data_IF_532625181454
#
_entry.id   IF_532625181454
#
_cell.length_a   1.000
_cell.length_b   1.000
_cell.length_c   1.000
_cell.angle_alpha   90.00
_cell.angle_beta   90.00
_cell.angle_gamma   90.00
#
_symmetry.space_group_name_H-M   'P 1'
#
loop_
_entity.id
_entity.type
_entity.pdbx_description
1 polymer ?
#
# COMPACT_ATOMS: atom_id res chain seq x y z
N UNK A 1 20.87 -2.55 9.36
CA UNK A 1 20.82 -3.41 8.38
C UNK A 1 21.76 -3.27 6.86
N UNK A 2 21.47 -1.48 6.69
CA UNK A 2 22.02 -1.41 5.06
C UNK A 2 23.71 -1.94 5.29
N UNK A 3 24.14 -1.19 6.47
CA UNK A 3 26.14 -1.99 6.31
C UNK A 3 26.26 -3.44 6.24
N UNK A 4 25.40 -3.93 7.16
CA UNK A 4 25.44 -5.57 6.94
C UNK A 4 25.07 -6.00 5.53
N UNK A 5 23.93 -5.68 5.04
CA UNK A 5 23.58 -5.90 3.37
C UNK A 5 24.43 -5.87 2.84
N UNK A 6 25.09 -4.35 2.31
CA UNK A 6 25.97 -4.08 1.34
C UNK A 6 27.39 -5.11 1.83
N UNK A 7 27.79 -5.46 2.54
CA UNK A 7 29.17 -5.94 3.27
C UNK A 7 28.69 -7.29 2.41
N UNK A 8 27.65 -8.02 3.11
CA UNK A 8 27.47 -9.59 2.83
C UNK A 8 26.85 -9.58 0.90
N UNK A 9 26.27 -8.72 0.34
CA UNK A 9 26.24 -8.60 -1.10
C UNK A 9 27.48 -8.72 -1.92
N UNK A 10 28.50 -7.96 -1.17
CA UNK A 10 29.88 -7.88 -1.89
C UNK A 10 30.63 -9.28 -1.62
N UNK A 11 30.36 -9.81 -0.77
CA UNK A 11 30.98 -11.29 -0.53
C UNK A 11 30.34 -12.08 -1.45
N UNK A 12 29.12 -12.52 -1.22
CA UNK A 12 28.33 -13.54 -1.62
C UNK A 12 27.70 -12.95 -3.32
N UNK A 13 27.58 -12.02 -3.68
CA UNK A 13 27.54 -11.91 -4.98
C UNK A 13 28.86 -11.47 -5.72
N UNK A 14 29.53 -10.75 -5.58
CA UNK A 14 30.56 -10.29 -6.43
C UNK A 14 31.91 -10.81 -6.47
N UNK A 15 32.42 -10.97 -5.02
CA UNK A 15 33.39 -11.84 -5.22
C UNK A 15 33.08 -13.78 -5.27
N UNK A 16 32.15 -13.91 -4.90
CA UNK A 16 31.62 -15.41 -5.94
C UNK A 16 31.82 -15.42 -7.64
N UNK A 17 31.23 -14.20 -8.08
CA UNK A 17 31.77 -14.15 -9.63
C UNK A 17 32.96 -14.11 -9.87
N UNK A 18 33.50 -13.19 -9.03
CA UNK A 18 35.21 -12.45 -9.24
C UNK A 18 36.15 -14.01 -9.31
N UNK A 19 35.48 -15.03 -8.47
CA UNK A 19 36.55 -16.31 -7.79
C UNK A 19 35.77 -17.28 -9.37
N UNK A 20 34.56 -17.78 -9.56
CA UNK A 20 33.98 -18.51 -10.76
C UNK A 20 34.80 -18.03 -12.08
N UNK A 21 35.02 -16.78 -12.53
CA UNK A 21 35.63 -16.45 -13.78
C UNK A 21 36.71 -16.77 -13.72
N UNK A 22 37.42 -16.23 -12.43
CA UNK A 22 38.86 -16.86 -12.31
C UNK A 22 39.23 -18.22 -12.66
N UNK A 23 38.09 -19.01 -12.41
CA UNK A 23 38.58 -20.61 -12.50
C UNK A 23 38.02 -21.18 -13.17
N UNK A 24 36.99 -20.59 -13.81
CA UNK A 24 36.79 -20.51 -15.38
C UNK A 24 37.69 -20.05 -16.65
N UNK A 25 38.09 -18.93 -16.78
CA UNK A 25 38.51 -18.74 -17.96
C UNK A 25 40.18 -17.31 -17.49
N UNK A 26 41.13 -17.23 -18.81
CA UNK A 26 42.24 -16.43 -18.43
C UNK A 26 42.36 -14.95 -18.46
N UNK A 27 41.76 -14.31 -17.14
CA UNK A 27 41.12 -13.34 -17.25
C UNK A 27 42.34 -12.74 -16.58
N UNK A 28 42.56 -10.86 -16.80
CA UNK A 28 43.61 -10.06 -15.59
C UNK A 28 43.76 -10.33 -14.66
N UNK A 29 44.90 -10.55 -13.79
CA UNK A 29 44.72 -11.10 -12.00
C UNK A 29 44.40 -9.87 -11.06
N UNK A 30 43.26 -10.30 -10.97
CA UNK A 30 42.56 -9.77 -9.81
C UNK A 30 43.07 -10.49 -8.30
N UNK A 31 43.04 -9.82 -7.28
CA UNK A 31 43.80 -10.62 -5.87
C UNK A 31 42.80 -11.34 -5.52
N UNK A 32 41.38 -11.05 -5.44
CA UNK A 32 40.78 -12.30 -5.48
C UNK A 32 40.75 -13.67 -6.10
N UNK A 33 40.79 -13.34 -7.80
CA UNK A 33 41.89 -14.67 -8.43
C UNK A 33 42.70 -15.18 -8.31
N UNK A 34 43.91 -14.32 -8.09
CA UNK A 34 44.99 -15.29 -7.44
C UNK A 34 44.67 -16.04 -6.13
N UNK A 35 43.98 -15.84 -5.39
CA UNK A 35 43.57 -16.24 -3.98
C UNK A 35 42.86 -17.47 -4.88
N UNK A 36 41.83 -17.44 -5.47
CA UNK A 36 40.95 -18.68 -6.06
C UNK A 36 41.90 -19.39 -6.41
N UNK A 37 42.97 -19.00 -7.33
CA UNK A 37 43.63 -20.33 -7.84
C UNK A 37 44.30 -20.79 -6.58
N UNK A 38 45.40 -19.98 -6.12
CA UNK A 38 46.03 -20.82 -4.85
C UNK A 38 45.32 -21.64 -4.10
N UNK A 39 44.32 -21.13 -3.30
CA UNK A 39 42.99 -21.96 -3.09
C UNK A 39 42.63 -23.36 -3.68
N UNK A 40 42.45 -23.75 -4.76
CA UNK A 40 41.81 -24.39 -6.01
C UNK A 40 43.73 -25.43 -5.94
N UNK A 41 44.64 -24.70 -5.92
CA UNK A 41 46.07 -25.65 -6.19
C UNK A 41 45.89 -26.26 -4.57
N UNK A 42 45.55 -25.42 -3.75
CA UNK A 42 46.15 -25.85 -2.51
C UNK A 42 45.11 -27.15 -1.99
N UNK A 43 43.77 -27.21 -2.54
CA UNK A 43 42.64 -28.54 -2.42
C UNK A 43 43.39 -29.47 -2.88
N UNK A 44 43.56 -28.98 -3.99
CA UNK A 44 44.54 -30.13 -4.98
C UNK A 44 45.53 -30.69 -4.23
N UNK A 45 46.16 -30.27 -3.26
CA UNK A 45 47.49 -30.88 -2.93
C UNK A 45 47.69 -31.57 -1.47
N UNK A 46 47.49 -33.18 -1.82
CA UNK A 46 47.26 -33.82 -0.77
C UNK A 46 47.81 -33.33 0.75
N UNK A 47 47.30 -33.40 1.81
CA UNK A 47 47.97 -32.56 2.85
C UNK A 47 48.47 -31.37 3.33
N UNK A 48 48.37 -30.59 2.45
CA UNK A 48 48.48 -29.01 2.64
C UNK A 48 48.55 -28.28 3.63
N UNK A 49 49.33 -27.79 4.28
CA UNK A 49 48.57 -26.87 5.56
C UNK A 49 49.34 -25.87 4.93
N UNK A 50 48.61 -24.71 5.43
CA UNK A 50 49.64 -23.55 5.57
C UNK A 50 48.74 -22.33 6.14
N UNK A 51 48.99 -20.91 6.34
CA UNK A 51 49.15 -20.33 6.30
C UNK A 51 48.82 -19.04 5.34
N UNK A 52 47.70 -18.28 5.07
CA UNK A 52 47.32 -17.31 4.09
C UNK A 52 47.33 -16.06 4.79
N UNK A 53 48.07 -15.01 4.30
CA UNK A 53 48.43 -13.83 4.79
C UNK A 53 47.95 -12.94 3.73
N UNK A 54 46.92 -11.61 4.03
CA UNK A 54 46.49 -10.90 2.71
C UNK A 54 47.57 -10.13 1.80
N UNK A 55 48.68 -10.09 3.03
CA UNK A 55 49.77 -9.22 2.21
C UNK A 55 50.55 -9.94 0.53
N UNK A 56 50.54 -11.73 0.73
CA UNK A 56 50.91 -12.28 -0.55
C UNK A 56 49.80 -12.28 -1.61
N UNK A 57 48.62 -11.83 -1.34
CA UNK A 57 47.58 -11.11 -2.26
C UNK A 57 47.58 -9.71 -3.05
N UNK A 58 48.17 -8.48 -2.22
CA UNK A 58 48.45 -7.37 -2.49
C UNK A 58 47.31 -6.65 -1.25
N UNK A 59 46.66 -7.29 -0.19
CA UNK A 59 46.11 -6.40 0.58
C UNK A 59 46.41 -6.11 1.76
N UNK A 60 47.83 -4.83 1.59
CA UNK A 60 48.13 -4.74 2.77
C UNK A 60 47.71 -3.66 4.03
N UNK A 61 47.70 -3.93 5.30
CA UNK A 61 47.43 -3.52 6.26
C UNK A 61 45.89 -4.49 7.04
N UNK A 62 46.23 -5.54 6.28
CA UNK A 62 45.20 -6.60 7.01
C UNK A 62 46.31 -7.96 7.84
N UNK A 63 45.80 -7.83 9.48
CA UNK A 63 46.27 -8.92 9.83
C UNK A 63 46.29 -10.07 10.16
N UNK A 64 44.67 -10.50 9.33
CA UNK A 64 44.32 -11.50 10.03
C UNK A 64 44.66 -12.45 9.13
N UNK A 65 44.91 -13.98 9.61
CA UNK A 65 45.77 -15.21 9.16
C UNK A 65 44.59 -16.04 8.84
N UNK A 66 44.42 -16.63 7.61
CA UNK A 66 43.77 -17.98 7.38
C UNK A 66 44.72 -19.23 7.73
N UNK A 67 44.05 -20.08 8.64
CA UNK A 67 45.15 -21.26 8.58
C UNK A 67 43.93 -22.25 7.95
N UNK A 68 44.88 -22.80 6.85
CA UNK A 68 43.91 -24.05 5.71
C UNK A 68 45.21 -25.06 6.43
N UNK A 69 43.90 -26.08 6.63
CA UNK A 69 44.29 -27.76 6.57
C UNK A 69 43.40 -28.42 5.85
N UNK A 70 44.08 -29.16 4.94
CA UNK A 70 43.34 -29.99 4.21
C UNK A 70 43.03 -31.71 4.88
N UNK A 71 42.14 -31.83 5.51
CA UNK A 71 41.71 -33.00 5.75
C UNK A 71 41.83 -34.83 5.51
N UNK A 72 41.04 -34.38 4.12
CA UNK A 72 41.62 -35.74 3.11
C UNK A 72 41.30 -35.10 1.92
N UNK A 73 42.13 -35.90 1.17
CA UNK A 73 42.87 -35.85 -0.47
C UNK A 73 40.71 -35.90 -1.15
N UNK A 74 40.83 -34.76 -1.59
CA UNK A 74 39.86 -35.16 -2.61
C UNK A 74 40.03 -35.58 -4.36
N UNK A 75 39.23 -36.26 -4.68
CA UNK A 75 39.59 -37.15 -6.02
C UNK A 75 40.10 -35.27 -6.99
N UNK A 76 40.22 -35.70 -8.25
CA UNK A 76 40.87 -34.39 -9.27
C UNK A 76 39.73 -33.93 -9.35
N UNK A 77 38.27 -34.32 -9.47
CA UNK A 77 37.37 -33.72 -9.66
C UNK A 77 37.08 -32.32 -8.36
N UNK A 78 37.50 -31.95 -8.30
CA UNK A 78 36.92 -30.84 -6.97
C UNK A 78 35.75 -29.90 -7.56
N UNK A 79 34.66 -30.22 -6.96
CA UNK A 79 33.40 -28.95 -7.15
C UNK A 79 34.24 -27.64 -6.78
N UNK A 80 33.68 -27.00 -8.07
CA UNK A 80 34.20 -25.11 -7.58
C UNK A 80 33.65 -24.91 -7.34
N UNK A 81 32.17 -24.81 -6.44
CA UNK A 81 31.46 -24.49 -4.93
C UNK A 81 32.29 -24.69 -4.25
N UNK A 82 32.92 -25.60 -3.75
CA UNK A 82 34.23 -25.64 -2.63
C UNK A 82 34.96 -24.75 -2.39
N UNK A 83 35.43 -24.87 -3.84
CA UNK A 83 36.83 -23.41 -3.57
C UNK A 83 36.17 -22.07 -3.38
N UNK A 84 34.75 -21.87 -3.98
CA UNK A 84 33.94 -20.38 -3.61
C UNK A 84 34.33 -20.61 -2.37
N UNK A 85 33.60 -21.47 -1.41
CA UNK A 85 33.31 -21.57 -0.25
C UNK A 85 34.56 -21.49 0.93
N UNK A 86 35.48 -21.80 0.58
CA UNK A 86 36.87 -21.48 1.01
C UNK A 86 37.05 -20.09 1.14
N UNK A 87 37.47 -19.50 -0.26
CA UNK A 87 37.27 -18.43 -0.27
C UNK A 87 36.93 -17.56 0.30
N UNK A 88 35.80 -17.44 0.28
CA UNK A 88 34.54 -16.78 1.09
C UNK A 88 34.64 -16.41 2.51
N UNK A 89 35.23 -17.97 3.06
CA UNK A 89 35.95 -18.12 4.09
C UNK A 89 36.89 -17.30 4.79
N UNK A 90 38.03 -17.42 3.61
CA UNK A 90 39.15 -16.40 4.12
C UNK A 90 39.01 -15.37 4.18
N UNK A 91 38.11 -14.78 2.66
CA UNK A 91 38.01 -13.31 2.45
C UNK A 91 37.14 -12.65 3.75
N UNK A 92 36.00 -13.46 4.32
CA UNK A 92 35.32 -12.84 5.44
C UNK A 92 36.63 -12.85 6.67
N UNK A 93 36.88 -13.92 7.12
CA UNK A 93 37.90 -13.74 8.03
C UNK A 93 39.17 -12.68 7.98
N UNK A 94 39.76 -12.97 7.03
CA UNK A 94 40.70 -11.11 6.31
C UNK A 94 40.25 -9.82 6.88
N UNK A 95 38.71 -9.68 6.37
CA UNK A 95 37.73 -8.38 6.43
C UNK A 95 36.78 -8.32 8.19
N UNK A 96 36.92 -9.07 8.79
CA UNK A 96 36.80 -9.51 10.11
C UNK A 96 35.02 -9.29 9.94
N UNK A 97 34.59 -10.08 8.89
CA UNK A 97 33.17 -10.20 8.77
C UNK A 97 32.52 -10.87 10.31
N UNK A 98 31.53 -10.80 10.73
CA UNK A 98 30.68 -10.98 11.82
C UNK A 98 30.43 -12.46 11.56
N UNK A 99 30.80 -13.27 12.63
CA UNK A 99 31.56 -14.45 12.28
C UNK A 99 29.93 -15.35 13.61
N UNK A 100 28.82 -14.25 13.57
CA UNK A 100 27.93 -15.02 14.41
C UNK A 100 27.07 -15.62 13.10
N UNK A 101 26.42 -16.98 13.51
CA UNK A 101 25.78 -17.59 12.53
C UNK A 101 24.33 -16.58 11.96
N UNK A 102 24.24 -16.19 12.55
CA UNK A 102 22.56 -14.96 11.82
C UNK A 102 23.23 -13.94 10.97
N UNK A 103 24.34 -13.49 11.15
CA UNK A 103 24.94 -12.30 9.86
C UNK A 103 24.59 -12.08 8.99
N UNK A 104 25.58 -13.45 8.56
CA UNK A 104 25.12 -13.46 6.81
C UNK A 104 23.92 -13.99 6.19
N UNK A 105 23.06 -15.10 7.04
CA UNK A 105 21.30 -14.76 6.99
C UNK A 105 21.13 -13.76 7.02
N UNK A 106 20.96 -12.60 8.00
CA UNK A 106 20.28 -11.20 7.81
C UNK A 106 20.75 -10.76 6.94
N UNK A 107 21.90 -10.21 6.22
CA UNK A 107 22.53 -10.60 4.53
C UNK A 107 21.39 -10.31 3.67
N UNK A 108 21.11 -12.23 3.72
CA UNK A 108 20.33 -12.65 2.17
C UNK A 108 18.95 -12.17 2.63
N UNK A 109 18.51 -12.17 3.95
CA UNK A 109 16.99 -11.81 4.23
C UNK A 109 16.96 -10.32 3.37
N UNK A 110 17.86 -9.18 4.29
CA UNK A 110 17.99 -7.75 3.46
C UNK A 110 17.80 -7.66 1.84
N UNK A 111 18.57 -8.69 1.12
CA UNK A 111 19.01 -8.75 -0.13
C UNK A 111 17.66 -9.30 -0.49
N UNK A 112 16.90 -10.28 -0.36
CA UNK A 112 15.70 -10.91 -1.24
C UNK A 112 14.99 -9.50 -0.49
N UNK A 113 14.05 -9.04 0.68
CA UNK A 113 13.02 -8.07 0.35
C UNK A 113 13.25 -6.97 0.01
N UNK A 114 14.96 -6.53 -0.25
CA UNK A 114 14.77 -4.96 -1.00
C UNK A 114 14.82 -5.69 -2.79
N UNK A 115 15.43 -6.29 -2.70
CA UNK A 115 15.12 -7.14 -4.28
C UNK A 115 13.59 -6.76 -4.59
N UNK A 116 12.81 -7.76 -4.03
CA UNK A 116 11.27 -7.94 -4.28
C UNK A 116 10.30 -6.55 -3.62
N UNK A 117 10.69 -5.73 -2.77
CA UNK A 117 9.64 -4.70 -2.67
C UNK A 117 10.52 -3.32 -2.40
N UNK A 118 11.97 -3.35 -2.76
CA UNK A 118 12.53 -2.23 -2.71
C UNK A 118 13.48 -1.32 -1.65
N UNK A 119 14.31 -0.75 -1.50
CA UNK A 119 14.83 -0.51 0.10
C UNK A 119 13.77 0.49 1.08
N UNK A 120 13.14 1.02 0.62
CA UNK A 120 12.14 1.72 1.68
C UNK A 120 11.36 0.22 2.65
N UNK A 121 11.66 -0.40 2.14
CA UNK A 121 10.71 -1.91 2.72
C UNK A 121 11.57 -1.58 4.22
N UNK A 122 12.85 -1.32 4.35
CA UNK A 122 13.74 -1.65 5.22
C UNK A 122 13.18 -0.47 6.52
N UNK A 123 12.31 0.26 6.33
CA UNK A 123 11.46 1.38 7.53
C UNK A 123 10.33 1.08 8.16
N UNK A 124 10.63 -0.25 7.40
CA UNK A 124 9.15 -1.14 8.60
C UNK A 124 9.56 -1.34 9.70
N UNK A 125 8.90 -1.65 10.87
CA UNK A 125 9.06 -2.20 12.74
C UNK A 125 9.19 -3.57 11.92
N UNK A 126 7.98 -3.94 11.43
CA UNK A 126 7.87 -5.37 11.05
C UNK A 126 9.08 -6.13 10.43
N UNK A 127 9.66 -5.93 9.34
CA UNK A 127 10.71 -6.05 8.93
C UNK A 127 11.71 -6.00 9.71
N UNK A 128 12.13 -4.99 10.45
CA UNK A 128 13.31 -5.07 12.06
C UNK A 128 13.11 -6.12 12.68
N UNK A 129 11.96 -6.34 12.85
CA UNK A 129 11.67 -7.44 13.94
C UNK A 129 12.17 -8.86 13.33
N UNK A 130 11.43 -8.84 11.88
CA UNK A 130 11.79 -10.45 11.44
C UNK A 130 13.30 -10.65 11.14
N UNK A 131 13.68 -9.04 10.69
CA UNK A 131 15.69 -9.31 10.43
C UNK A 131 15.90 -9.45 12.24
N UNK A 132 15.37 -9.20 13.07
CA UNK A 132 16.12 -9.67 14.03
C UNK A 132 15.80 -11.07 14.42
N UNK A 133 14.48 -11.54 14.56
CA UNK A 133 14.14 -13.06 14.46
C UNK A 133 14.07 -13.59 13.45
N UNK A 134 14.82 -14.19 12.73
CA UNK A 134 14.93 -14.83 11.29
C UNK A 134 14.35 -15.90 11.62
N UNK A 135 14.66 -16.90 12.34
CA UNK A 135 14.45 -18.70 11.88
C UNK A 135 13.03 -19.01 12.38
N UNK A 136 12.54 -17.76 13.23
CA UNK A 136 11.07 -17.88 14.03
C UNK A 136 10.06 -16.89 13.11
N UNK A 137 10.57 -15.67 12.62
CA UNK A 137 9.57 -14.94 11.87
C UNK A 137 9.23 -15.28 10.78
N UNK A 138 10.16 -15.31 10.05
CA UNK A 138 10.52 -16.03 8.36
C UNK A 138 10.05 -17.24 8.41
N UNK A 139 10.89 -18.38 9.17
CA UNK A 139 11.06 -20.03 8.73
C UNK A 139 9.69 -20.66 9.46
N UNK A 140 9.21 -19.71 10.19
CA UNK A 140 8.43 -20.57 10.90
C UNK A 140 8.59 -21.46 12.37
N UNK A 141 10.20 -21.54 12.59
CA UNK A 141 10.55 -22.43 13.19
C UNK A 141 12.42 -22.13 14.03
N UNK A 142 12.61 -21.72 15.22
CA UNK A 142 13.72 -20.85 15.88
C UNK A 142 14.84 -22.14 15.31
N UNK A 143 14.57 -23.42 15.56
CA UNK A 143 15.99 -24.15 15.18
C UNK A 143 16.38 -24.36 13.40
N UNK A 144 15.62 -24.13 12.53
CA UNK A 144 15.61 -23.68 11.58
C UNK A 144 17.11 -22.81 11.25
N UNK A 145 18.56 -23.63 10.30
CA UNK A 145 19.56 -23.86 10.46
C UNK A 145 19.44 -22.94 8.86
N UNK A 146 19.58 -21.61 8.60
CA UNK A 146 19.74 -20.93 7.31
C UNK A 146 21.24 -21.09 6.78
N UNK A 147 21.41 -22.60 6.08
CA UNK A 147 22.49 -22.33 5.50
C UNK A 147 23.23 -21.98 4.20
N UNK A 148 22.53 -21.33 3.23
CA UNK A 148 22.21 -21.03 2.01
C UNK A 148 21.15 -19.88 1.51
N UNK A 149 21.59 -18.78 0.64
CA UNK A 149 20.71 -17.96 -0.33
C UNK A 149 19.44 -18.56 -0.73
N UNK A 150 19.42 -19.76 -1.03
CA UNK A 150 18.22 -20.27 -1.83
C UNK A 150 16.90 -20.23 -0.70
N UNK A 151 17.74 -20.46 0.33
CA UNK A 151 16.17 -20.91 1.63
C UNK A 151 15.52 -19.38 1.54
N UNK A 152 15.59 -18.42 1.17
CA UNK A 152 14.68 -17.36 0.54
C UNK A 152 13.94 -17.18 -0.33
N UNK A 153 14.45 -18.17 -1.68
CA UNK A 153 13.23 -18.22 -2.41
C UNK A 153 11.93 -18.49 -2.38
N UNK A 154 11.60 -18.96 -1.81
CA UNK A 154 9.86 -19.02 -1.20
C UNK A 154 9.57 -17.56 -0.69
N UNK A 155 10.38 -16.67 0.21
CA UNK A 155 10.16 -15.32 0.57
C UNK A 155 9.94 -14.40 -0.66
N UNK A 156 11.14 -14.80 -1.20
CA UNK A 156 10.92 -13.56 -2.83
C UNK A 156 9.77 -13.78 -3.32
N UNK A 157 9.62 -15.22 -3.93
CA UNK A 157 8.49 -15.84 -4.67
C UNK A 157 7.00 -15.55 -4.07
N UNK A 158 6.71 -15.27 -2.75
CA UNK A 158 5.77 -14.91 -1.57
C UNK A 158 5.51 -13.15 -1.93
N UNK A 159 6.44 -12.29 -1.62
CA UNK A 159 6.50 -10.98 -2.10
C UNK A 159 6.47 -10.83 -3.46
N UNK A 160 6.95 -11.45 -4.17
CA UNK A 160 6.76 -11.01 -5.72
C UNK A 160 5.54 -11.37 -5.91
N UNK A 161 5.11 -12.35 -5.47
CA UNK A 161 3.48 -12.98 -5.87
C UNK A 161 2.39 -12.58 -4.60
N UNK A 162 2.87 -11.17 -4.16
CA UNK A 162 2.18 -10.43 -3.13
C UNK A 162 1.83 -9.10 -3.92
N UNK A 163 0.76 -9.29 -4.83
CA UNK A 163 0.12 -7.70 -5.49
C UNK A 163 -0.66 -7.48 -4.66
N UNK A 164 -0.56 -6.07 -4.36
CA UNK A 164 -1.60 -4.80 -4.29
C UNK A 164 -2.73 -5.44 -5.59
N UNK A 165 -2.78 -5.69 -6.82
CA UNK A 165 -3.40 -5.99 -7.44
C UNK A 165 -4.26 -7.10 -7.82
N UNK A 166 -4.52 -8.37 -6.92
CA UNK A 166 -5.55 -8.83 -6.39
C UNK A 166 -7.08 -8.15 -6.23
N UNK A 167 -6.52 -7.21 -4.91
CA UNK A 167 -7.95 -6.31 -4.42
C UNK A 167 -8.81 -5.68 -6.04
N UNK A 168 -8.34 -5.26 -6.76
CA UNK A 168 -8.30 -4.44 -8.36
C UNK A 168 -9.45 -5.78 -9.20
N UNK A 169 -9.21 -6.78 -9.19
CA UNK A 169 -9.84 -7.81 -10.20
C UNK A 169 -11.16 -8.16 -9.66
N UNK A 170 -11.85 -8.36 -10.56
CA UNK A 170 -13.09 -9.42 -10.66
C UNK A 170 -12.39 -11.07 -10.34
N UNK A 171 -11.41 -11.10 -10.14
CA UNK A 171 -10.94 -12.97 -10.47
C UNK A 171 -10.44 -12.86 -8.57
N UNK A 172 -11.59 -12.45 -7.55
CA UNK A 172 -11.88 -13.08 -6.50
C UNK A 172 -12.06 -14.88 -6.07
N UNK A 173 -12.60 -14.93 -7.61
CA UNK A 173 -13.65 -16.26 -7.96
C UNK A 173 -12.42 -17.35 -8.75
N UNK A 174 -11.63 -16.40 -8.64
CA UNK A 174 -10.21 -17.59 -9.86
C UNK A 174 -9.18 -17.72 -8.35
N UNK A 175 -9.24 -16.83 -7.30
CA UNK A 175 -7.87 -17.07 -6.22
C UNK A 175 -8.20 -18.15 -5.64
N UNK A 176 -7.03 -19.36 -5.66
CA UNK A 176 -7.86 -20.41 -4.75
C UNK A 176 -7.35 -20.62 -3.39
N UNK A 177 -6.72 -19.45 -2.87
CA UNK A 177 -7.04 -19.21 -0.95
C UNK A 177 -6.58 -18.21 -0.91
N UNK A 178 -7.63 -16.94 -0.53
CA UNK A 178 -7.94 -15.61 -0.59
C UNK A 178 -6.97 -15.80 0.56
N UNK A 179 -6.13 -14.45 1.08
CA UNK A 179 -5.77 -14.14 2.44
C UNK A 179 -7.17 -13.68 3.00
N UNK A 180 -6.89 -13.60 4.62
CA UNK A 180 -8.04 -13.02 5.36
C UNK A 180 -8.50 -11.60 4.72
N UNK A 181 -7.45 -10.58 4.80
CA UNK A 181 -7.07 -9.32 4.25
C UNK A 181 -8.39 -9.52 2.82
N UNK A 182 -7.67 -10.49 1.79
CA UNK A 182 -8.42 -10.20 0.61
C UNK A 182 -9.82 -10.65 0.57
N UNK A 183 -10.12 -11.78 1.49
CA UNK A 183 -11.56 -12.14 1.89
C UNK A 183 -12.74 -11.07 2.23
N UNK A 184 -11.61 -10.45 3.92
CA UNK A 184 -12.24 -9.10 4.01
C UNK A 184 -12.69 -8.40 3.29
N UNK A 185 -12.29 -7.72 2.48
CA UNK A 185 -11.77 -7.10 1.35
C UNK A 185 -13.38 -7.19 0.25
N UNK A 186 -13.31 -8.32 -0.24
CA UNK A 186 -13.91 -8.50 -1.10
C UNK A 186 -15.28 -9.04 -0.53
N UNK A 187 -15.76 -9.45 0.93
CA UNK A 187 -16.91 -9.13 1.46
C UNK A 187 -17.84 -7.99 1.99
N UNK A 188 -17.03 -6.85 1.78
CA UNK A 188 -17.10 -5.36 2.12
C UNK A 188 -16.48 -4.46 1.45
N UNK A 189 -16.76 -4.62 0.05
CA UNK A 189 -15.89 -3.63 -0.85
C UNK A 189 -16.04 -2.34 -0.38
N UNK A 190 -17.48 -1.57 -0.33
CA UNK A 190 -17.93 -0.05 -0.37
C UNK A 190 -17.02 0.16 1.21
N UNK A 191 -17.13 -0.56 2.01
CA UNK A 191 -16.15 -0.24 3.22
C UNK A 191 -15.35 -0.40 3.18
N UNK A 192 -14.47 -1.16 2.59
CA UNK A 192 -12.70 -2.12 2.91
C UNK A 192 -11.94 -1.54 1.92
N UNK A 193 -12.37 -1.42 0.20
CA UNK A 193 -11.74 -1.16 -0.85
C UNK A 193 -10.98 0.28 -0.47
N UNK A 194 -9.48 0.12 -1.19
CA UNK A 194 -9.17 1.56 -1.14
C UNK A 194 -9.22 2.38 -2.81
N UNK A 195 -9.30 1.49 -3.87
CA UNK A 195 -9.97 1.65 -4.97
C UNK A 195 -11.64 2.06 -5.02
N UNK A 196 -11.92 3.44 -4.70
CA UNK A 196 -13.05 3.98 -4.21
C UNK A 196 -14.20 3.77 -5.61
N UNK A 197 -13.36 4.19 -7.01
CA UNK A 197 -14.34 3.88 -8.05
C UNK A 197 -14.56 2.45 -8.43
N UNK A 198 -14.21 1.33 -7.83
CA UNK A 198 -13.72 0.09 -8.07
C UNK A 198 -15.02 -0.50 -7.39
N UNK A 199 -15.81 0.57 -6.20
CA UNK A 199 -16.24 -0.09 -5.37
C UNK A 199 -18.11 -0.60 -5.73
N UNK A 200 -19.05 -1.71 -5.28
CA UNK A 200 -20.08 -1.79 -6.07
C UNK A 200 -20.78 -0.42 -5.99
N UNK A 201 -21.05 -0.08 -4.93
CA UNK A 201 -22.06 1.23 -5.53
C UNK A 201 -21.65 1.85 -5.78
N UNK A 202 -20.67 2.38 -5.93
CA UNK A 202 -19.98 3.49 -7.02
C UNK A 202 -20.05 2.97 -8.70
N UNK A 203 -19.85 1.82 -8.74
CA UNK A 203 -19.57 1.42 -10.20
C UNK A 203 -20.87 1.70 -10.82
N UNK A 204 -22.16 1.16 -9.90
CA UNK A 204 -23.39 1.06 -9.69
C UNK A 204 -23.80 2.85 -10.46
N UNK A 205 -23.65 3.45 -9.61
CA UNK A 205 -24.02 5.11 -9.53
C UNK A 205 -23.64 6.28 -10.76
N UNK A 206 -22.46 5.58 -11.68
CA UNK A 206 -21.95 5.75 -12.75
C UNK A 206 -22.45 5.13 -14.01
N UNK A 207 -23.14 4.21 -13.72
CA UNK A 207 -23.57 3.88 -15.35
C UNK A 207 -24.68 4.75 -16.36
N UNK A 208 -24.44 4.20 -17.05
CA UNK A 208 -25.54 5.70 -18.07
C UNK A 208 -26.94 5.85 -17.57
N UNK A 209 -27.40 7.09 -17.27
CA UNK A 209 -28.78 7.42 -16.75
C UNK A 209 -29.08 7.15 -15.32
N UNK A 210 -27.72 6.74 -14.45
CA UNK A 210 -27.82 7.14 -13.13
C UNK A 210 -27.33 8.38 -12.50
N UNK A 211 -27.32 8.86 -11.00
CA UNK A 211 -26.92 9.70 -10.56
C UNK A 211 -25.38 10.66 -10.90
N UNK A 212 -24.97 10.08 -11.30
CA UNK A 212 -23.49 10.25 -11.70
C UNK A 212 -23.38 10.16 -12.98
N UNK A 213 -24.55 10.16 -13.72
CA UNK A 213 -24.10 10.28 -15.80
C UNK A 213 -24.02 11.26 -15.73
N UNK A 214 -23.18 11.92 -16.60
CA UNK A 214 -22.16 13.04 -17.02
C UNK A 214 -23.50 14.78 -17.01
N UNK A 215 -24.15 14.17 -17.71
CA UNK A 215 -26.13 14.70 -17.97
C UNK A 215 -26.77 15.14 -16.44
N UNK A 216 -26.96 13.94 -15.79
CA UNK A 216 -27.85 14.28 -14.48
C UNK A 216 -26.81 14.82 -13.56
N UNK A 217 -25.56 14.94 -13.78
CA UNK A 217 -25.03 15.31 -12.16
C UNK A 217 -24.86 16.85 -12.56
N UNK A 218 -25.28 17.59 -13.99
CA UNK A 218 -25.57 19.02 -13.87
C UNK A 218 -26.91 19.32 -13.63
N UNK A 219 -27.65 18.47 -13.50
CA UNK A 219 -29.07 18.99 -13.05
C UNK A 219 -29.85 19.23 -11.92
N UNK A 220 -30.39 19.71 -10.97
CA UNK A 220 -30.86 19.84 -9.93
C UNK A 220 -31.42 18.33 -9.07
N UNK A 221 -32.06 17.49 -10.06
CA UNK A 221 -32.26 16.02 -9.80
C UNK A 221 -31.04 15.23 -9.80
N UNK A 222 -30.04 15.66 -10.04
CA UNK A 222 -28.41 15.31 -9.93
C UNK A 222 -28.13 15.81 -8.80
N UNK A 223 -28.06 16.85 -8.32
CA UNK A 223 -28.08 16.76 -6.66
C UNK A 223 -28.75 16.26 -5.95
N UNK A 224 -29.97 16.37 -6.36
CA UNK A 224 -30.98 15.60 -5.14
C UNK A 224 -30.53 13.94 -4.71
N UNK A 225 -30.56 13.37 -6.50
CA UNK A 225 -30.18 11.90 -6.44
C UNK A 225 -28.79 11.51 -5.94
N UNK A 226 -27.61 12.91 -5.89
CA UNK A 226 -26.35 12.58 -5.33
C UNK A 226 -26.40 12.52 -3.72
N UNK A 227 -27.55 13.37 -3.10
CA UNK A 227 -27.63 13.69 -1.73
C UNK A 227 -28.27 11.92 -1.50
N UNK A 228 -29.20 11.45 -2.26
CA UNK A 228 -29.79 10.78 -1.66
C UNK A 228 -29.19 9.54 -1.68
N UNK A 229 -28.45 9.30 -2.65
CA UNK A 229 -27.60 8.30 -2.66
C UNK A 229 -26.33 8.42 -1.30
N UNK A 230 -25.67 9.25 -1.26
CA UNK A 230 -24.61 9.78 -0.51
C UNK A 230 -25.25 9.36 1.12
N UNK A 231 -26.39 10.52 1.51
CA UNK A 231 -27.36 10.57 2.63
C UNK A 231 -28.29 9.03 3.20
N UNK A 232 -28.73 8.39 1.45
CA UNK A 232 -29.51 7.86 2.23
C UNK A 232 -29.09 6.25 1.78
N UNK A 233 -28.95 5.82 0.36
CA UNK A 233 -28.86 4.12 -0.06
C UNK A 233 -27.66 4.13 -0.36
N UNK A 234 -26.52 4.80 0.21
CA UNK A 234 -25.26 4.47 -0.06
C UNK A 234 -24.25 3.13 0.54
N UNK A 235 -24.07 2.09 -0.14
CA UNK A 235 -23.84 0.76 0.27
C UNK A 235 -24.90 -0.65 0.92
N UNK A 236 -26.13 -0.17 0.37
CA UNK A 236 -27.30 -0.89 0.55
C UNK A 236 -27.75 -1.81 -1.10
N UNK A 237 -28.64 -2.33 -0.28
CA UNK A 237 -29.13 -3.67 -1.55
C UNK A 237 -29.89 -2.32 -2.05
N UNK A 238 -30.92 -2.00 -1.93
CA UNK A 238 -31.73 -0.93 -2.61
C UNK A 238 -30.83 0.03 -4.00
N UNK A 239 -29.37 0.29 -3.12
CA UNK A 239 -28.64 1.06 -4.12
C UNK A 239 -28.16 0.33 -5.45
N UNK A 240 -27.98 -0.86 -5.50
CA UNK A 240 -27.05 -2.16 -6.05
C UNK A 240 -28.35 -2.63 -6.95
N UNK A 241 -29.29 -2.36 -6.87
CA UNK A 241 -31.18 -2.89 -7.61
C UNK A 241 -31.42 -1.98 -8.69
N UNK A 242 -31.60 -0.58 -7.80
CA UNK A 242 -32.87 0.08 -8.48
C UNK A 242 -31.99 0.74 -9.24
N UNK A 243 -32.28 2.15 -10.01
CA UNK A 243 -32.03 3.67 -10.59
C UNK A 243 -30.99 4.07 -9.22
N UNK A 244 -30.37 5.02 -9.33
CA UNK A 244 -29.50 5.56 -8.47
C UNK A 244 -30.05 7.49 -8.95
N UNK A 245 -31.03 7.60 -10.43
CA UNK A 245 -31.38 8.97 -10.53
C UNK A 245 -32.81 8.82 -10.58
N UNK A 246 -33.11 10.34 -9.89
CA UNK A 246 -34.53 10.46 -9.14
C UNK A 246 -34.73 11.97 -9.45
N UNK A 247 -35.14 12.68 -10.55
CA UNK A 247 -35.24 14.00 -10.71
C UNK A 247 -35.76 14.33 -9.69
N UNK A 248 -37.24 14.18 -8.71
CA UNK A 248 -37.84 14.68 -7.99
C UNK A 248 -38.36 13.31 -6.42
N UNK A 249 -39.11 14.05 -5.58
CA UNK A 249 -39.65 12.82 -4.80
C UNK A 249 -40.65 11.85 -5.22
N UNK A 250 -41.74 12.30 -6.23
CA UNK A 250 -42.65 11.30 -7.03
C UNK A 250 -41.58 10.42 -7.52
N UNK A 251 -40.44 10.05 -7.98
CA UNK A 251 -39.68 9.41 -8.38
C UNK A 251 -38.63 8.21 -7.99
N UNK A 252 -38.55 9.07 -6.60
CA UNK A 252 -38.13 7.96 -5.74
C UNK A 252 -39.49 7.63 -4.75
N UNK A 253 -40.82 7.37 -4.25
CA UNK A 253 -41.29 6.78 -4.15
C UNK A 253 -42.35 5.99 -5.08
N UNK A 254 -42.25 6.45 -6.12
CA UNK A 254 -42.31 5.06 -7.37
C UNK A 254 -41.38 4.10 -7.42
N UNK A 255 -40.27 4.07 -7.45
CA UNK A 255 -39.24 3.41 -7.33
C UNK A 255 -39.06 2.54 -6.18
N UNK A 256 -39.11 3.53 -4.94
CA UNK A 256 -39.39 2.42 -3.54
C UNK A 256 -40.85 1.59 -3.72
N UNK A 257 -41.97 1.77 -4.71
CA UNK A 257 -43.35 1.25 -4.30
C UNK A 257 -43.06 -0.24 -5.11
N UNK A 258 -42.10 -0.40 -5.69
CA UNK A 258 -41.80 -1.77 -6.67
C UNK A 258 -41.15 -2.64 -5.51
N UNK A 259 -40.94 -1.77 -4.49
CA UNK A 259 -40.39 -2.72 -3.10
C UNK A 259 -40.89 -2.93 -1.93
N UNK A 260 -41.88 -3.40 -1.99
CA UNK A 260 -42.89 -2.55 -0.76
C UNK A 260 -43.41 -3.45 0.44
N UNK A 261 -42.35 -4.46 0.91
CA UNK A 261 -41.98 -5.51 1.94
C UNK A 261 -40.68 -5.53 2.21
N UNK A 262 -39.91 -4.41 1.84
CA UNK A 262 -38.25 -5.06 1.99
C UNK A 262 -38.41 -4.50 3.02
N UNK A 263 -37.04 -4.57 4.43
CA UNK A 263 -36.59 -4.31 5.14
C UNK A 263 -36.58 -2.67 5.65
N UNK A 264 -36.08 -1.97 6.83
CA UNK A 264 -35.23 -0.78 6.42
C UNK A 264 -33.76 -0.55 5.94
N UNK A 265 -33.03 -1.61 6.63
CA UNK A 265 -31.65 -1.99 5.60
C UNK A 265 -31.58 -2.06 4.41
N UNK A 266 -32.73 -2.57 3.40
CA UNK A 266 -32.49 -2.89 2.36
C UNK A 266 -32.17 -1.10 1.69
N UNK A 267 -33.09 -0.22 2.26
CA UNK A 267 -33.09 1.33 1.66
C UNK A 267 -31.63 2.22 2.34
N UNK A 268 -31.50 1.73 3.85
CA UNK A 268 -30.56 2.76 4.36
C UNK A 268 -29.36 1.76 5.58
N UNK A 269 -28.19 1.70 4.95
CA UNK A 269 -27.26 1.46 5.50
C UNK A 269 -26.69 2.74 6.99
N UNK A 270 -27.78 2.89 7.89
CA UNK A 270 -26.75 3.18 9.30
C UNK A 270 -25.02 3.51 9.22
N UNK A 271 -24.78 2.44 9.06
CA UNK A 271 -23.51 2.29 9.38
C UNK A 271 -22.08 2.66 8.28
N UNK A 272 -22.52 2.67 6.89
CA UNK A 272 -22.07 3.16 5.86
C UNK A 272 -20.84 3.71 5.72
N UNK A 273 -20.85 4.85 6.82
CA UNK A 273 -19.62 5.49 6.99
C UNK A 273 -18.78 5.42 8.18
N UNK A 274 -19.73 5.05 9.75
CA UNK A 274 -19.23 4.89 10.70
C UNK A 274 -19.87 4.13 11.76
N UNK A 275 -19.49 3.50 12.84
CA UNK A 275 -20.39 2.69 13.72
C UNK A 275 -21.71 3.62 14.74
N UNK A 276 -21.22 5.58 14.75
CA UNK A 276 -21.79 6.05 15.78
C UNK A 276 -23.44 6.10 15.33
N UNK A 277 -24.54 5.92 16.04
CA UNK A 277 -25.79 7.11 16.04
C UNK A 277 -25.61 8.24 15.08
N UNK A 278 -25.85 7.53 13.82
CA UNK A 278 -25.97 8.69 12.68
C UNK A 278 -27.88 8.39 12.32
N UNK A 279 -27.76 9.99 12.23
CA UNK A 279 -29.44 9.97 11.83
C UNK A 279 -29.93 9.97 10.20
N UNK A 280 -29.26 8.97 9.44
CA UNK A 280 -29.61 9.14 8.17
C UNK A 280 -30.95 7.64 8.07
N UNK A 281 -31.53 8.03 6.95
CA UNK A 281 -32.84 7.61 6.53
C UNK A 281 -33.51 7.93 5.27
N UNK A 282 -34.73 7.22 5.32
CA UNK A 282 -35.49 7.36 3.94
C UNK A 282 -36.27 9.12 4.29
N UNK A 283 -36.30 9.26 6.02
CA UNK A 283 -36.81 10.53 6.18
C UNK A 283 -36.03 11.97 5.90
N UNK A 284 -35.09 11.58 5.09
CA UNK A 284 -33.90 12.78 5.10
C UNK A 284 -34.15 13.07 3.03
N UNK A 285 -35.01 12.45 2.71
CA UNK A 285 -35.48 12.77 1.38
C UNK A 285 -35.88 13.93 1.23
N UNK A 286 -37.84 13.96 2.18
CA UNK A 286 -38.34 15.67 1.39
C UNK A 286 -37.55 17.03 2.20
N UNK A 287 -36.63 16.34 3.30
CA UNK A 287 -35.40 17.70 3.61
C UNK A 287 -34.74 18.19 2.79
N UNK A 288 -33.99 16.76 1.89
CA UNK A 288 -33.28 17.26 0.78
C UNK A 288 -33.83 18.43 -0.56
N UNK A 289 -35.04 17.57 -0.87
CA UNK A 289 -35.82 18.23 -1.64
C UNK A 289 -36.32 19.60 -1.43
N UNK A 290 -36.74 20.43 -0.66
CA UNK A 290 -37.08 21.46 -0.01
C UNK A 290 -35.92 22.42 0.22
N UNK A 291 -34.63 21.79 0.29
CA UNK A 291 -33.42 22.71 0.54
C UNK A 291 -33.26 22.93 -1.15
N UNK A 292 -32.97 21.58 -2.45
CA UNK A 292 -32.72 22.12 -3.51
C UNK A 292 -33.77 23.08 -4.27
N UNK A 293 -34.90 23.11 -3.49
CA UNK A 293 -35.73 23.99 -3.78
C UNK A 293 -35.49 25.39 -3.69
N UNK A 294 -34.84 25.55 -2.92
CA UNK A 294 -34.10 26.94 -2.18
C UNK A 294 -33.52 27.86 -3.36
N UNK A 295 -33.27 29.07 -2.93
CA UNK A 295 -32.34 29.80 -3.49
C UNK A 295 -31.33 29.41 -3.88
N UNK A 296 -31.00 29.25 -2.59
CA UNK A 296 -29.66 28.50 -2.21
C UNK A 296 -28.73 27.54 -3.38
N UNK A 297 -29.34 26.98 -4.07
CA UNK A 297 -29.67 26.07 -4.73
C UNK A 297 -29.54 26.28 -6.04
N UNK A 298 -30.18 27.45 -6.22
CA UNK A 298 -30.31 27.97 -7.79
C UNK A 298 -29.11 28.30 -8.98
N UNK A 299 -28.16 28.19 -8.37
CA UNK A 299 -26.86 28.39 -9.10
C UNK A 299 -25.97 27.17 -9.23
N UNK A 300 -26.57 25.96 -9.12
CA UNK A 300 -25.90 24.39 -9.77
C UNK A 300 -25.51 24.30 -10.72
N UNK A 301 -26.74 24.35 -11.55
CA UNK A 301 -27.08 24.15 -12.68
C UNK A 301 -26.34 25.32 -13.81
N UNK A 302 -25.87 26.36 -13.50
CA UNK A 302 -24.88 27.19 -13.92
C UNK A 302 -23.72 27.01 -14.01
N UNK A 303 -23.41 26.49 -12.72
CA UNK A 303 -22.02 26.89 -11.83
C UNK A 303 -21.40 25.00 -12.83
N UNK A 304 -22.29 23.88 -12.77
CA UNK A 304 -22.05 22.57 -13.25
C UNK A 304 -21.96 22.44 -14.64
N UNK A 305 -22.75 23.63 -15.22
CA UNK A 305 -22.53 23.54 -17.15
C UNK A 305 -21.38 24.13 -17.66
N UNK A 306 -20.56 24.51 -16.90
CA UNK A 306 -19.02 25.15 -17.05
C UNK A 306 -17.91 24.16 -17.19
N UNK A 307 -18.16 23.09 -16.29
CA UNK A 307 -17.33 22.16 -16.25
C UNK A 307 -16.14 22.27 -15.52
N UNK A 308 -16.62 23.43 -14.79
CA UNK A 308 -15.17 24.58 -14.24
C UNK A 308 -15.33 25.05 -12.65
N UNK A 309 -16.90 24.41 -11.86
CA UNK A 309 -17.53 24.50 -10.73
C UNK A 309 -16.30 24.10 -9.76
N UNK A 310 -15.63 24.48 -9.32
CA UNK A 310 -13.87 24.76 -8.26
C UNK A 310 -14.55 23.29 -6.96
N UNK A 311 -13.70 22.42 -6.97
CA UNK A 311 -13.80 21.33 -5.98
C UNK A 311 -13.80 21.54 -4.63
N UNK A 312 -13.57 23.23 -4.23
CA UNK A 312 -13.07 23.54 -2.98
C UNK A 312 -14.39 24.43 -2.72
N UNK A 313 -14.99 25.18 -4.09
CA UNK A 313 -16.12 25.84 -3.58
C UNK A 313 -17.24 24.95 -3.59
N UNK A 314 -17.65 23.60 -4.53
CA UNK A 314 -18.66 22.30 -4.49
C UNK A 314 -18.95 22.02 -2.86
N UNK A 315 -17.44 21.77 -2.59
CA UNK A 315 -17.00 21.09 -1.15
C UNK A 315 -17.92 22.38 -0.01
N UNK A 316 -17.16 22.84 -0.07
CA UNK A 316 -17.58 24.30 0.71
C UNK A 316 -19.80 24.55 0.79
N UNK A 317 -19.99 24.53 -0.29
CA UNK A 317 -21.46 24.30 -1.32
C UNK A 317 -22.43 23.34 -0.01
N UNK A 318 -21.47 21.75 -0.18
CA UNK A 318 -22.18 20.84 0.68
C UNK A 318 -22.29 20.88 2.22
N UNK A 319 -21.23 21.81 2.34
CA UNK A 319 -20.73 21.47 3.70
C UNK A 319 -20.82 22.92 4.77
N UNK A 320 -20.95 23.90 4.20
CA UNK A 320 -20.64 25.26 4.61
C UNK A 320 -21.93 26.13 4.89
N UNK A 321 -22.33 25.89 6.15
CA UNK A 321 -23.72 26.84 6.68
C UNK A 321 -23.77 26.42 7.86
N UNK A 322 -24.32 27.28 8.91
CA UNK A 322 -24.52 27.07 10.67
C UNK A 322 -26.03 27.27 10.77
N UNK A 323 -27.05 26.74 10.69
CA UNK A 323 -26.79 25.29 10.30
C UNK A 323 -26.25 24.69 8.77
N UNK A 324 -26.07 23.45 9.02
CA UNK A 324 -25.59 23.24 7.68
C UNK A 324 -26.81 22.35 6.99
N UNK A 325 -26.76 23.01 5.70
CA UNK A 325 -27.44 22.98 4.74
C UNK A 325 -28.39 21.63 4.36
N UNK A 326 -27.33 20.92 4.39
CA UNK A 326 -28.11 19.43 3.94
C UNK A 326 -27.76 18.71 5.01
N UNK A 327 -29.48 18.12 5.65
CA UNK A 327 -28.66 17.43 7.23
C UNK A 327 -28.49 16.29 6.99
N UNK A 328 -27.49 16.03 8.11
CA UNK A 328 -26.70 14.71 7.53
C UNK A 328 -25.66 14.33 7.24
N UNK A 329 -25.58 15.73 5.70
CA UNK A 329 -23.97 15.96 5.06
C UNK A 329 -23.01 16.56 5.96
N UNK A 330 -22.20 16.07 6.76
CA UNK A 330 -20.89 16.66 7.52
C UNK A 330 -19.67 16.61 6.03
N UNK A 331 -18.51 17.14 6.93
CA UNK A 331 -17.53 17.48 6.09
C UNK A 331 -17.23 15.70 4.87
N UNK A 332 -17.56 14.53 6.05
CA UNK A 332 -17.10 13.61 5.12
C UNK A 332 -17.49 13.06 4.05
N UNK A 333 -19.04 13.32 4.08
CA UNK A 333 -19.94 12.78 3.56
C UNK A 333 -19.99 14.21 2.03
N UNK A 334 -19.67 15.38 2.45
CA UNK A 334 -20.05 16.33 1.20
C UNK A 334 -18.62 16.45 0.59
N UNK A 335 -16.94 15.59 1.59
CA UNK A 335 -15.87 15.70 0.23
C UNK A 335 -15.94 14.52 -0.47
N UNK A 336 -16.84 13.12 -0.60
CA UNK A 336 -17.22 11.92 -0.60
C UNK A 336 -18.40 12.52 -2.08
N UNK A 337 -19.13 12.83 -1.62
CA UNK A 337 -20.06 13.69 -3.07
C UNK A 337 -19.72 14.54 -3.94
N UNK A 338 -18.86 15.79 -3.39
CA UNK A 338 -18.25 16.53 -4.00
C UNK A 338 -17.08 15.56 -5.33
N UNK A 339 -16.66 14.89 -4.77
CA UNK A 339 -15.25 13.86 -5.40
C UNK A 339 -16.40 12.88 -6.18
N UNK A 340 -17.69 12.74 -6.10
CA UNK A 340 -18.83 11.52 -7.35
C UNK A 340 -19.08 12.83 -8.46
N UNK A 341 -19.33 14.11 -8.01
CA UNK A 341 -19.52 15.32 -8.89
C UNK A 341 -18.11 15.70 -10.16
N UNK A 342 -16.99 15.36 -9.06
CA UNK A 342 -15.46 15.71 -9.56
C UNK A 342 -15.50 14.23 -10.69
N UNK A 343 -15.64 13.26 -10.56
CA UNK A 343 -15.90 12.46 -11.69
C UNK A 343 -16.73 12.08 -12.70
N UNK A 344 -17.65 12.62 -12.30
CA UNK A 344 -19.05 13.01 -13.32
C UNK A 344 -18.53 14.16 -14.06
N UNK A 345 -17.37 14.89 -14.14
CA UNK A 345 -17.40 15.89 -14.59
C UNK A 345 -18.19 17.45 -14.55
N UNK A 346 -18.40 17.00 -13.24
CA UNK A 346 -18.84 18.60 -12.96
C UNK A 346 -18.80 19.49 -12.06
N UNK A 347 -17.43 19.08 -11.39
CA UNK A 347 -17.29 20.01 -10.64
C UNK A 347 -15.52 19.40 -11.07
N UNK A 348 -14.53 20.36 -10.93
CA UNK A 348 -13.02 20.20 -11.32
C UNK A 348 -12.39 18.85 -10.27
N UNK A 349 -11.43 18.27 -11.15
CA UNK A 349 -10.38 17.38 -9.91
C UNK A 349 -9.97 18.04 -8.91
N UNK A 350 -9.64 17.83 -8.23
CA UNK A 350 -8.78 18.46 -7.19
C UNK A 350 -7.41 18.41 -7.05
N UNK A 351 -6.72 19.25 -6.85
CA UNK A 351 -5.19 19.09 -6.80
C UNK A 351 -4.49 18.41 -5.39
N UNK A 352 -3.83 17.42 -5.46
CA UNK A 352 -3.41 17.07 -4.09
C UNK A 352 -3.29 17.96 -2.74
N UNK A 353 -2.67 19.22 -3.07
CA UNK A 353 -3.00 20.03 -2.13
C UNK A 353 -4.08 21.11 -1.44
N UNK A 354 -5.20 20.49 -2.42
CA UNK A 354 -6.64 20.67 -1.84
C UNK A 354 -7.42 19.77 -1.26
N UNK A 355 -6.66 18.21 -1.56
CA UNK A 355 -7.46 17.08 -0.78
C UNK A 355 -6.23 17.12 0.33
N UNK A 356 -5.16 17.43 0.91
CA UNK A 356 -4.42 17.34 2.20
C UNK A 356 -5.20 18.82 2.90
N UNK A 357 -5.28 19.59 2.38
CA UNK A 357 -6.50 20.81 3.13
C UNK A 357 -7.80 20.12 3.85
N UNK A 358 -8.50 19.63 2.74
CA UNK A 358 -10.02 18.76 3.13
C UNK A 358 -9.59 18.01 4.10
N UNK A 359 -8.44 16.90 4.36
CA UNK A 359 -8.01 16.32 5.28
C UNK A 359 -7.84 16.49 6.36
N UNK A 360 -7.54 17.53 6.76
CA UNK A 360 -7.24 18.52 7.74
C UNK A 360 -8.63 18.61 8.11
N UNK A 361 -9.31 19.49 7.16
CA UNK A 361 -10.79 19.99 7.97
C UNK A 361 -11.44 18.86 8.23
N UNK A 362 -11.45 17.79 7.56
CA UNK A 362 -12.13 16.62 8.31
C UNK A 362 -11.67 16.22 9.27
N UNK A 363 -10.22 15.74 9.88
CA UNK A 363 -9.93 15.49 10.69
C UNK A 363 -10.30 14.00 11.31
N UNK A 364 -10.57 13.06 10.57
CA UNK A 364 -11.04 11.71 10.20
C UNK A 364 -9.72 10.46 9.91
N UNK A 365 -10.79 9.82 8.94
CA UNK A 365 -9.29 8.66 8.72
C UNK A 365 -8.43 8.71 8.28
N UNK A 366 -8.26 9.99 7.14
CA UNK A 366 -7.12 10.41 6.20
C UNK A 366 -5.55 10.61 7.02
N UNK A 367 -6.47 11.25 8.45
CA UNK A 367 -5.34 12.25 9.33
C UNK A 367 -4.73 11.10 10.28
N UNK A 368 -5.61 10.34 10.35
CA UNK A 368 -5.35 8.76 11.42
C UNK A 368 -4.54 7.82 10.37
N UNK A 369 -4.99 7.67 9.07
CA UNK A 369 -3.75 6.79 8.23
C UNK A 369 -2.60 7.36 7.81
N UNK A 370 -2.49 8.79 7.83
CA UNK A 370 -0.56 9.33 7.80
C UNK A 370 -0.33 9.54 8.70
N UNK A 371 -0.65 9.65 10.21
CA UNK A 371 0.19 9.29 11.19
C UNK A 371 0.46 8.39 11.74
N UNK A 372 -0.23 7.02 11.38
CA UNK A 372 -0.41 5.58 10.99
C UNK A 372 1.15 5.28 10.31
N UNK A 373 1.06 5.89 9.25
CA UNK A 373 2.28 5.81 8.37
C UNK A 373 3.46 6.50 8.50
N UNK A 374 3.20 6.96 9.69
CA UNK A 374 4.76 8.12 10.66
C UNK A 374 5.02 9.33 9.61
N UNK A 375 4.16 9.60 8.71
CA UNK A 375 3.86 10.70 7.43
C UNK A 375 3.77 12.08 8.08
N UNK A 376 3.14 11.76 9.68
CA UNK A 376 2.94 13.28 10.45
C UNK A 376 3.12 12.94 12.06
N UNK A 377 2.91 13.53 12.94
CA UNK A 377 2.88 13.12 13.92
C UNK A 377 1.76 12.74 14.76
N UNK A 378 1.74 11.52 15.47
CA UNK A 378 0.54 11.22 16.11
C UNK A 378 -0.14 12.19 16.50
N UNK A 379 -1.72 12.38 16.26
CA UNK A 379 -2.50 13.51 16.73
C UNK A 379 -2.86 12.94 18.44
N UNK A 380 -2.53 13.99 19.44
CA UNK A 380 -2.29 14.49 20.71
C UNK A 380 -4.43 14.01 20.94
N UNK A 381 -4.51 13.13 21.97
CA UNK A 381 -5.76 13.39 22.30
C UNK A 381 -6.12 14.36 23.35
N UNK A 382 -6.84 14.92 23.09
CA UNK A 382 -7.37 16.40 23.59
C UNK A 382 -8.94 15.94 24.47
N UNK A 383 -9.24 16.77 25.39
CA UNK A 383 -10.42 16.53 26.26
C UNK A 383 -11.86 16.36 25.72
N UNK A 384 -11.76 16.87 24.27
CA UNK A 384 -12.71 16.87 23.53
C UNK A 384 -12.41 16.44 22.01
N UNK A 385 -12.06 15.85 21.72
CA UNK A 385 -11.42 14.67 20.41
C UNK A 385 -10.23 15.04 20.26
N UNK A 386 -9.59 14.80 18.83
CA UNK A 386 -8.05 15.35 18.60
C UNK A 386 -7.62 16.34 18.30
N UNK A 387 -7.30 17.03 18.35
CA UNK A 387 -6.64 18.93 18.42
C UNK A 387 -6.43 18.59 16.76
N UNK A 388 -6.76 19.29 16.31
CA UNK A 388 -6.34 19.65 14.49
C UNK A 388 -4.83 19.84 14.33
N UNK A 389 -4.13 18.73 13.66
CA UNK A 389 -2.45 19.27 12.87
C UNK A 389 -2.77 20.33 12.38
N UNK A 390 -1.55 21.32 12.33
CA UNK A 390 -1.06 21.99 11.64
C UNK A 390 -1.94 21.48 9.74
N UNK A 391 -2.45 22.38 9.03
CA UNK A 391 -2.67 22.17 7.65
C UNK A 391 -1.11 22.17 6.71
N UNK A 392 -0.20 22.63 7.62
CA UNK A 392 1.10 23.04 6.33
C UNK A 392 1.57 21.66 6.74
N UNK A 393 1.74 20.49 7.97
CA UNK A 393 2.01 19.39 8.25
C UNK A 393 1.01 18.32 7.29
N UNK A 394 0.02 18.58 7.45
CA UNK A 394 -1.14 17.26 7.19
C UNK A 394 -0.92 17.32 5.59
N UNK A 395 -0.59 18.58 5.08
CA UNK A 395 -0.63 18.53 3.73
C UNK A 395 0.92 17.96 3.06
N UNK A 396 1.93 18.60 3.90
CA UNK A 396 3.65 17.92 3.42
C UNK A 396 2.88 16.34 3.60
N UNK A 397 2.33 15.74 4.81
CA UNK A 397 2.84 14.74 4.54
C UNK A 397 1.87 13.61 3.36
N UNK A 398 0.53 14.52 3.04
CA UNK A 398 -0.38 13.60 1.95
C UNK A 398 0.55 14.23 0.67
N UNK A 399 1.25 15.11 0.45
CA UNK A 399 2.00 15.37 -0.48
C UNK A 399 2.91 14.00 -0.92
N UNK A 400 3.84 13.78 0.37
CA UNK A 400 5.06 12.95 -0.04
C UNK A 400 4.47 11.98 -0.20
N UNK A 401 3.44 11.03 0.75
CA UNK A 401 2.67 9.46 -0.41
C UNK A 401 2.24 9.51 -1.42
N UNK A 402 1.69 10.84 -1.62
CA UNK A 402 0.93 10.91 -3.37
C UNK A 402 2.24 10.81 -4.06
N UNK A 403 3.10 11.21 -4.06
CA UNK A 403 4.60 11.48 -4.56
C UNK A 403 5.49 10.32 -4.76
N UNK A 404 5.12 10.07 -3.76
CA UNK A 404 5.73 8.36 -3.34
C UNK A 404 4.76 7.45 -4.30
N UNK A 405 3.85 7.09 -4.40
CA UNK A 405 3.05 6.04 -4.90
C UNK A 405 2.93 6.51 -6.63
N UNK A 406 2.93 7.52 -6.69
CA UNK A 406 2.97 7.97 -8.12
C UNK A 406 4.69 7.24 -8.62
N UNK A 407 5.55 7.56 -8.01
CA UNK A 407 6.87 7.11 -8.53
C UNK A 407 6.89 5.65 -8.33
N UNK A 408 6.23 4.83 -7.50
CA UNK A 408 6.05 3.31 -7.27
C UNK A 408 5.26 2.28 -8.19
N UNK A 409 4.12 2.99 -8.75
CA UNK A 409 2.84 2.51 -8.99
C UNK A 409 3.36 2.62 -10.70
N UNK A 410 3.37 1.41 -11.64
CA UNK A 410 3.08 1.21 -12.88
C UNK A 410 1.93 2.17 -13.37
N UNK A 411 1.94 2.38 -14.84
CA UNK A 411 1.26 3.15 -15.27
C UNK A 411 -0.34 2.75 -15.78
N UNK A 412 0.16 1.11 -15.70
CA UNK A 412 -1.08 -0.43 -15.61
C UNK A 412 -2.35 0.18 -14.51
N UNK A 413 -1.13 -0.05 -13.13
CA UNK A 413 -1.64 0.19 -11.74
C UNK A 413 -2.10 1.03 -11.60
N UNK A 414 -1.89 2.45 -11.87
CA UNK A 414 -2.63 3.68 -11.97
C UNK A 414 -3.91 3.75 -12.63
N UNK A 415 -4.11 3.73 -14.03
CA UNK A 415 -4.88 3.48 -14.65
C UNK A 415 -5.74 2.39 -14.49
N UNK A 416 -5.89 1.33 -12.90
CA UNK A 416 -6.33 0.24 -13.38
C UNK A 416 -7.17 0.92 -11.77
N UNK A 417 -6.59 1.46 -10.81
CA UNK A 417 -7.24 1.70 -9.47
C UNK A 417 -7.92 3.45 -9.39
N UNK A 418 -7.83 4.07 -10.52
CA UNK A 418 -7.83 5.36 -11.01
C UNK A 418 -7.09 6.63 -10.27
N UNK A 419 -6.22 6.02 -10.25
CA UNK A 419 -4.84 6.87 -9.04
C UNK A 419 -4.92 8.25 -9.69
N UNK A 420 -5.55 9.23 -8.00
CA UNK A 420 -5.62 10.60 -8.05
C UNK A 420 -5.50 10.41 -6.60
N UNK A 421 -5.51 12.26 -6.43
CA UNK A 421 -5.28 12.65 -4.74
C UNK A 421 -6.63 12.08 -4.66
N UNK A 422 -8.21 12.01 -4.38
CA UNK A 422 -9.17 11.52 -4.04
C UNK A 422 -8.61 9.38 -3.67
N UNK A 423 -8.50 9.18 -4.65
CA UNK A 423 -8.28 7.74 -4.48
C UNK A 423 -7.36 7.66 -3.62
N UNK A 424 -6.00 8.11 -3.34
CA UNK A 424 -5.14 8.16 -2.21
C UNK A 424 -5.70 8.51 -0.95
N UNK A 425 -6.79 9.51 -0.67
CA UNK A 425 -7.15 10.16 0.69
C UNK A 425 -8.36 8.69 0.73
N UNK A 426 -8.97 7.97 -0.04
CA UNK A 426 -10.06 7.15 0.17
C UNK A 426 -9.03 5.94 0.88
N UNK A 427 -7.92 5.60 0.12
CA UNK A 427 -6.84 4.63 0.82
C UNK A 427 -6.69 4.58 2.28
N UNK A 428 -6.27 5.74 2.57
CA UNK A 428 -5.78 6.13 3.68
C UNK A 428 -6.85 6.25 4.77
N UNK A 429 -8.24 6.26 4.43
CA UNK A 429 -8.91 6.13 5.33
C UNK A 429 -9.50 4.53 5.58
N UNK A 430 -8.92 3.50 4.35
CA UNK A 430 -9.22 2.31 4.50
C UNK A 430 -8.23 1.92 5.58
N UNK A 431 -7.19 2.29 5.80
CA UNK A 431 -6.13 2.12 6.50
C UNK A 431 -6.36 1.60 7.77
N UNK A 432 -6.58 2.67 7.91
CA UNK A 432 -7.56 2.69 9.63
C UNK A 432 -8.79 1.75 10.19
N UNK A 433 -8.96 1.30 9.09
CA UNK A 433 -10.42 0.19 8.78
C UNK A 433 -9.61 -1.14 8.88
N UNK A 434 -8.57 -1.48 8.17
CA UNK A 434 -7.85 -2.53 8.51
C UNK A 434 -7.40 -2.80 9.20
N UNK A 435 -6.38 -1.88 9.82
CA UNK A 435 -5.76 -1.75 11.30
C UNK A 435 -6.57 -2.14 12.75
N UNK A 436 -7.53 -1.18 12.37
CA UNK A 436 -9.14 -1.74 13.34
C UNK A 436 -9.50 -3.05 13.69
N UNK A 437 -9.61 -3.41 12.33
CA UNK A 437 -9.93 -5.43 12.12
C UNK A 437 -8.98 -6.00 12.54
N UNK A 438 -7.80 -5.77 12.53
CA UNK A 438 -6.31 -6.56 12.26
C UNK A 438 -5.98 -7.40 11.28
N UNK A 439 -6.41 -6.34 10.19
CA UNK A 439 -6.15 -7.65 8.90
C UNK A 439 -4.45 -6.82 8.61
N UNK A 440 -3.94 -6.01 8.67
CA UNK A 440 -2.50 -5.59 8.63
C UNK A 440 -2.25 -5.38 10.07
N UNK A 441 -0.93 -5.55 10.15
CA UNK A 441 0.31 -5.32 11.03
C UNK A 441 0.98 -4.10 10.54
N UNK A 442 0.49 -2.86 10.91
CA UNK A 442 1.14 -1.85 10.88
C UNK A 442 2.79 -1.15 11.88
#
# INVERSE_FOLDING_TARGET
MQTTFILWSWLDCYCTQQIRTALSAPIPETWIGRLAKHVHTLILTRGASRELRPAEFGLEGLDAVYAFKQRKSLDLDIPQELVVAVVIDIIARWLQFPTTGQSRPRGWFVDSIVHACGPNILFLDSVWFAFRNLSTEVFGDPSTKITTPAAYRPLAAALAAYPLEPLIYPGYESLRQPTLFQAAVHGRRDFLLPFRECAPSRARSRLPGNCFDPVHARTLGGLFSGLLFRGVFFATPFGLQATTYFPNPDAWNVECAKYPSQPVDFFCNIRAYSSAKCNRGVHLVPCFWEVINSPSCANWEKNTCKGAYDFTECYKFLTASNPTRFREIGGLIGFLLTADFAYAGAVSLPTVDTVGKIIRDINKGGVKGLARLGLIPQPEAAKKGFKKSDVTVVKGGFSRLYRFLDVKLSDASKKRMVFDAIMVENGLCKLTRWDSLKLITL
#
